data_IF_423988928783
#
_entry.id   IF_423988928783
#
_cell.length_a   1.000
_cell.length_b   1.000
_cell.length_c   1.000
_cell.angle_alpha   90.00
_cell.angle_beta   90.00
_cell.angle_gamma   90.00
#
_symmetry.space_group_name_H-M   'P 1'
#
loop_
_entity.id
_entity.type
_entity.pdbx_description
1 polymer ?
#
# COMPACT_ATOMS: atom_id res chain seq x y z
N UNK A 1 5.02 -3.92 -29.41
CA UNK A 1 4.99 -2.79 -27.73
C UNK A 1 3.65 -1.98 -28.46
N UNK A 2 2.78 -2.28 -27.37
CA UNK A 2 1.45 -1.64 -27.77
C UNK A 2 1.66 -0.46 -27.49
N UNK A 3 1.06 1.10 -28.29
CA UNK A 3 1.27 2.13 -28.09
C UNK A 3 -0.26 2.39 -27.13
N UNK A 4 -0.78 3.07 -26.51
CA UNK A 4 -1.81 3.79 -25.49
C UNK A 4 -1.82 5.26 -25.58
N UNK A 5 -2.70 6.10 -25.38
CA UNK A 5 -3.04 7.10 -24.81
C UNK A 5 -3.75 7.40 -23.76
N UNK A 6 -3.44 8.30 -23.09
CA UNK A 6 -4.70 8.38 -21.77
C UNK A 6 -4.31 9.63 -20.90
N UNK A 7 -5.61 10.15 -21.06
CA UNK A 7 -5.69 11.76 -19.83
C UNK A 7 -4.83 11.95 -18.52
N UNK A 8 -5.06 10.79 -17.90
CA UNK A 8 -3.90 10.62 -16.05
C UNK A 8 -3.74 9.15 -16.55
N UNK A 9 -2.61 9.41 -16.59
CA UNK A 9 -2.01 8.00 -16.03
C UNK A 9 -1.18 8.18 -14.26
N UNK A 10 -2.59 7.12 -13.98
CA UNK A 10 -1.41 6.68 -12.86
C UNK A 10 -0.69 5.85 -12.13
N UNK A 11 0.52 6.41 -11.35
CA UNK A 11 1.70 5.25 -11.32
C UNK A 11 2.11 5.37 -9.79
N UNK A 12 2.49 4.03 -8.90
CA UNK A 12 2.83 4.15 -7.78
C UNK A 12 2.73 2.09 -7.61
N UNK A 13 2.93 1.96 -5.85
CA UNK A 13 2.93 0.95 -5.40
C UNK A 13 1.76 -0.26 -5.37
N UNK A 14 0.78 0.67 -6.36
CA UNK A 14 -0.46 -0.02 -6.39
C UNK A 14 -0.72 -1.87 -7.07
N UNK A 15 -1.42 -2.69 -5.88
CA UNK A 15 -1.30 -4.15 -6.08
C UNK A 15 -0.16 -4.27 -5.28
N UNK A 16 0.30 -3.71 -4.29
CA UNK A 16 1.74 -4.32 -3.72
C UNK A 16 1.01 -4.62 -2.02
N UNK A 17 0.62 -3.45 -1.82
CA UNK A 17 0.20 -3.63 -0.18
C UNK A 17 -1.29 -2.44 0.19
N UNK A 18 -2.23 -3.11 1.27
CA UNK A 18 -3.21 -2.10 1.65
C UNK A 18 -3.16 -0.56 1.69
N UNK A 19 -1.86 0.21 2.04
CA UNK A 19 -2.02 1.45 2.31
C UNK A 19 -2.30 1.98 0.53
N UNK A 20 -0.96 1.73 0.03
CA UNK A 20 -0.88 1.66 -1.74
C UNK A 20 -2.61 1.87 -2.21
N UNK A 21 -3.53 0.46 -2.33
CA UNK A 21 -4.30 0.56 -2.84
C UNK A 21 -5.40 1.47 -2.59
N UNK A 22 -5.46 1.53 -0.79
CA UNK A 22 -6.06 2.58 -0.20
C UNK A 22 -5.93 3.69 -0.61
N UNK A 23 -5.00 4.08 -1.05
CA UNK A 23 -4.32 5.32 -2.22
C UNK A 23 -4.85 5.45 -3.51
N UNK A 24 -4.83 4.81 -4.08
CA UNK A 24 -5.26 4.22 -5.48
C UNK A 24 -6.54 4.55 -5.45
N UNK A 25 -7.81 4.07 -4.77
CA UNK A 25 -9.16 3.91 -4.68
C UNK A 25 -9.23 5.08 -4.49
N UNK A 26 -8.86 5.98 -3.48
CA UNK A 26 -8.87 7.34 -2.98
C UNK A 26 -8.77 8.23 -4.19
N UNK A 27 -7.59 8.22 -5.21
CA UNK A 27 -7.37 9.34 -6.36
C UNK A 27 -8.26 8.70 -7.36
N UNK A 28 -8.40 7.49 -7.80
CA UNK A 28 -9.83 7.27 -8.78
C UNK A 28 -11.50 7.68 -8.13
N UNK A 29 -11.67 8.29 -6.98
CA UNK A 29 -12.71 8.83 -6.69
C UNK A 29 -13.25 10.32 -7.06
N UNK A 30 -11.70 10.92 -6.74
CA UNK A 30 -11.28 12.52 -6.88
C UNK A 30 -10.95 12.51 -8.84
N UNK A 31 -10.45 11.45 -9.41
CA UNK A 31 -10.55 11.45 -10.63
C UNK A 31 -12.15 11.39 -11.74
N UNK A 32 -12.18 10.25 -11.28
CA UNK A 32 -13.43 9.93 -11.77
C UNK A 32 -14.67 11.12 -11.45
N UNK A 33 -14.76 11.51 -10.66
CA UNK A 33 -16.04 12.53 -10.06
C UNK A 33 -15.59 13.97 -10.67
N UNK A 34 -14.31 14.33 -10.82
CA UNK A 34 -14.16 15.66 -11.22
C UNK A 34 -14.03 15.67 -12.69
N UNK A 35 -13.61 15.09 -13.39
CA UNK A 35 -13.09 14.70 -14.58
C UNK A 35 -13.80 13.98 -15.72
N UNK A 36 -14.64 13.65 -15.44
CA UNK A 36 -15.88 12.61 -16.00
C UNK A 36 -15.44 12.87 -17.12
N UNK A 37 -15.72 11.36 -17.94
CA UNK A 37 -15.30 11.49 -19.44
C UNK A 37 -13.87 11.15 -19.46
N UNK A 38 -12.87 11.28 -18.61
CA UNK A 38 -11.41 11.25 -19.21
C UNK A 38 -10.91 9.78 -19.06
N UNK A 39 -10.09 9.89 -20.16
CA UNK A 39 -9.30 8.24 -19.66
C UNK A 39 -8.77 8.05 -18.92
N UNK A 40 -8.50 6.93 -17.82
CA UNK A 40 -8.03 6.59 -16.93
C UNK A 40 -6.45 5.01 -17.14
N UNK A 41 -5.21 5.23 -17.18
CA UNK A 41 -4.85 4.41 -17.16
C UNK A 41 -4.03 3.91 -15.25
N UNK A 42 -3.82 3.15 -14.88
CA UNK A 42 -3.47 2.83 -13.69
C UNK A 42 -1.85 1.56 -14.32
N UNK A 43 -1.05 2.57 -14.28
CA UNK A 43 0.72 1.68 -13.98
C UNK A 43 0.76 0.81 -12.46
N UNK A 44 0.46 -0.32 -12.55
CA UNK A 44 0.77 -1.08 -11.17
C UNK A 44 1.75 -1.64 -11.25
N UNK A 45 1.86 -1.98 -9.58
CA UNK A 45 3.06 -3.24 -9.32
C UNK A 45 2.88 -4.16 -10.08
N UNK A 46 1.80 -4.81 -9.73
CA UNK A 46 0.92 -5.81 -10.35
C UNK A 46 -0.20 -5.83 -10.42
N UNK A 47 -0.73 -5.68 -11.56
CA UNK A 47 -2.39 -5.84 -12.34
C UNK A 47 -3.53 -6.76 -11.35
N UNK A 48 -2.82 -8.01 -11.68
CA UNK A 48 -3.33 -8.91 -11.00
C UNK A 48 -4.14 -9.05 -9.49
N UNK A 49 -2.99 -8.20 -8.92
CA UNK A 49 -3.07 -7.51 -7.50
C UNK A 49 -4.17 -6.47 -6.86
N UNK A 50 -4.70 -5.84 -8.24
CA UNK A 50 -5.51 -4.80 -7.99
C UNK A 50 -6.63 -5.53 -7.28
N UNK A 51 -6.37 -4.25 -6.42
CA UNK A 51 -8.44 -4.81 -5.15
C UNK A 51 -9.36 -4.61 -6.34
N UNK A 52 -10.14 -5.71 -6.08
CA UNK A 52 -11.59 -6.16 -6.61
C UNK A 52 -12.47 -4.95 -6.70
N UNK A 53 -12.12 -4.06 -5.18
CA UNK A 53 -12.99 -2.94 -5.52
C UNK A 53 -12.84 -1.81 -6.22
N UNK A 54 -11.54 -1.66 -6.60
CA UNK A 54 -10.84 -1.00 -7.47
C UNK A 54 -11.49 -1.31 -9.12
N UNK A 55 -11.17 -2.49 -9.16
CA UNK A 55 -11.91 -2.71 -10.83
C UNK A 55 -13.54 -2.57 -10.96
N UNK A 56 -14.02 -3.12 -9.62
CA UNK A 56 -15.70 -2.79 -9.43
C UNK A 56 -15.84 -1.63 -9.64
N UNK A 57 -15.75 -0.62 -8.69
CA UNK A 57 -15.88 1.01 -8.75
C UNK A 57 -15.50 1.75 -10.06
N UNK A 58 -14.32 1.25 -10.44
CA UNK A 58 -13.82 2.18 -11.65
C UNK A 58 -14.05 1.62 -12.84
N UNK A 59 -15.04 0.66 -13.58
CA UNK A 59 -14.61 -0.24 -14.92
C UNK A 59 -14.04 0.45 -15.98
N UNK A 60 -13.93 1.83 -16.22
CA UNK A 60 -13.79 2.39 -17.22
C UNK A 60 -12.06 3.09 -17.31
N UNK A 61 -11.28 2.08 -15.81
CA UNK A 61 -9.93 2.22 -15.44
C UNK A 61 -9.42 1.27 -16.09
N UNK A 62 -8.46 1.63 -16.92
CA UNK A 62 -7.58 0.54 -17.60
C UNK A 62 -6.43 0.51 -16.70
N UNK A 63 -5.80 -1.32 -16.30
CA UNK A 63 -4.74 -1.73 -15.20
C UNK A 63 -3.52 -1.87 -16.41
N UNK A 64 -2.58 -1.96 -16.26
CA UNK A 64 -1.43 -2.11 -16.67
C UNK A 64 -0.33 -2.58 -15.80
N UNK A 65 0.45 -3.91 -15.89
CA UNK A 65 2.24 -3.29 -15.43
C UNK A 65 3.33 -3.66 -16.16
N UNK A 66 4.23 -4.29 -16.02
CA UNK A 66 5.37 -3.94 -16.61
C UNK A 66 5.52 -5.68 -17.53
N UNK A 67 4.51 -6.92 -17.37
CA UNK A 67 4.42 -7.59 -18.15
C UNK A 67 3.91 -7.47 -19.45
N UNK A 68 2.91 -6.31 -19.61
CA UNK A 68 2.44 -5.78 -20.83
C UNK A 68 2.89 -5.46 -22.19
N UNK A 69 4.79 -4.84 -21.43
CA UNK A 69 5.39 -4.72 -22.39
C UNK A 69 5.05 -3.59 -23.37
N UNK A 70 4.28 -2.26 -22.68
CA UNK A 70 3.40 -0.75 -23.54
C UNK A 70 4.28 0.20 -23.80
N UNK A 71 3.64 1.03 -24.35
CA UNK A 71 4.19 2.17 -24.74
C UNK A 71 3.07 3.26 -24.48
N UNK A 72 2.86 3.80 -23.03
CA UNK A 72 1.81 5.19 -22.59
C UNK A 72 2.40 6.59 -22.82
N UNK A 73 1.48 7.10 -23.41
CA UNK A 73 1.83 8.70 -23.80
C UNK A 73 0.43 9.32 -22.68
N UNK A 74 0.76 10.10 -21.49
CA UNK A 74 -0.11 10.52 -20.78
C UNK A 74 -0.19 12.36 -20.81
N UNK A 75 -1.40 13.05 -20.65
CA UNK A 75 -1.06 14.52 -20.55
C UNK A 75 -0.81 14.36 -18.99
N UNK A 76 -1.46 13.84 -18.23
CA UNK A 76 -0.83 14.32 -16.93
C UNK A 76 -0.53 13.07 -16.07
N UNK A 77 0.61 12.43 -15.50
CA UNK A 77 0.92 11.62 -14.98
C UNK A 77 0.94 12.03 -13.22
N UNK A 78 0.33 11.05 -12.64
CA UNK A 78 0.29 11.48 -11.36
C UNK A 78 0.60 10.29 -10.37
N UNK A 79 1.69 10.62 -9.82
CA UNK A 79 2.55 9.33 -9.20
C UNK A 79 1.80 9.67 -7.19
N UNK A 80 0.91 8.56 -7.04
CA UNK A 80 -0.15 8.66 -5.76
C UNK A 80 0.79 8.14 -4.78
N UNK A 81 1.79 9.36 -3.69
CA UNK A 81 2.23 8.90 -2.74
C UNK A 81 2.73 7.93 -2.05
N UNK A 82 3.08 7.79 -0.75
CA UNK A 82 3.57 6.39 -0.01
C UNK A 82 5.46 7.24 0.27
N UNK A 83 5.96 6.69 1.08
CA UNK A 83 7.12 6.49 1.37
C UNK A 83 8.49 6.21 0.33
N UNK A 84 8.83 7.63 -0.38
CA UNK A 84 9.65 7.37 -1.02
C UNK A 84 11.23 7.58 -0.61
N UNK A 85 11.82 6.74 -0.43
CA UNK A 85 13.60 6.80 -0.06
C UNK A 85 13.95 6.67 1.36
N UNK A 86 12.97 6.10 2.05
CA UNK A 86 12.98 5.98 3.54
C UNK A 86 14.39 4.74 3.62
N UNK A 87 15.70 5.28 4.42
CA UNK A 87 16.66 4.58 4.44
C UNK A 87 16.75 3.59 5.92
N UNK A 88 16.00 2.65 6.08
CA UNK A 88 16.22 1.45 7.11
C UNK A 88 17.41 1.14 7.95
N UNK A 89 17.91 1.89 8.49
CA UNK A 89 19.26 1.39 9.25
C UNK A 89 19.39 0.48 9.99
N UNK A 90 19.79 -0.95 9.50
CA UNK A 90 20.85 -1.22 10.18
C UNK A 90 21.32 -2.47 9.05
N UNK A 91 22.80 -2.59 8.94
CA UNK A 91 23.21 -3.62 8.40
C UNK A 91 23.13 -4.76 9.32
N UNK A 92 22.49 -5.06 9.77
CA UNK A 92 21.92 -6.77 10.10
C UNK A 92 20.75 -6.90 9.59
N UNK A 93 19.77 -6.05 9.37
CA UNK A 93 18.40 -6.32 8.90
C UNK A 93 18.06 -6.13 7.14
N UNK A 94 19.45 -5.52 6.32
CA UNK A 94 19.67 -6.03 4.96
C UNK A 94 20.22 -7.57 4.92
N UNK A 95 20.64 -8.07 5.82
CA UNK A 95 20.92 -9.01 5.47
C UNK A 95 20.19 -9.96 5.65
N UNK A 96 19.69 -10.00 6.81
CA UNK A 96 18.39 -10.95 7.28
C UNK A 96 17.22 -10.59 6.73
N UNK A 97 17.21 -9.18 6.07
CA UNK A 97 15.96 -9.23 4.78
C UNK A 97 15.85 -9.63 3.77
N UNK A 98 17.53 -10.05 2.83
CA UNK A 98 17.43 -10.63 2.07
C UNK A 98 17.67 -12.37 1.90
N UNK A 99 18.22 -12.60 3.07
CA UNK A 99 17.99 -13.99 3.65
C UNK A 99 16.08 -14.62 3.75
N UNK A 100 15.57 -13.50 4.63
CA UNK A 100 14.16 -13.73 4.30
C UNK A 100 13.86 -13.53 2.86
N UNK A 101 13.83 -13.12 2.06
CA UNK A 101 13.46 -12.79 0.76
C UNK A 101 13.79 -13.77 -0.30
N UNK A 102 15.11 -14.59 0.31
CA UNK A 102 15.51 -15.80 -0.34
C UNK A 102 15.22 -16.97 0.18
N UNK A 103 14.84 -17.21 1.54
CA UNK A 103 14.10 -18.38 1.85
C UNK A 103 12.46 -18.03 1.11
N UNK A 104 12.06 -17.05 1.43
CA UNK A 104 10.70 -17.06 0.63
C UNK A 104 10.36 -17.75 -0.63
N UNK A 105 11.29 -16.92 -1.63
CA UNK A 105 11.50 -17.06 -3.07
C UNK A 105 11.57 -18.79 -3.39
N UNK A 106 12.31 -19.56 -2.81
CA UNK A 106 12.37 -21.06 -2.76
C UNK A 106 11.28 -21.34 -2.02
N UNK A 107 10.09 -21.04 -1.15
CA UNK A 107 8.97 -21.48 -0.55
C UNK A 107 8.12 -21.26 -1.51
N UNK A 108 8.21 -20.34 -2.44
CA UNK A 108 7.00 -19.18 -2.96
C UNK A 108 7.64 -19.19 -4.32
N UNK A 109 7.74 -20.38 -5.34
CA UNK A 109 7.49 -20.89 -6.79
C UNK A 109 7.20 -19.64 -7.88
N UNK A 110 6.03 -19.09 -7.66
CA UNK A 110 5.14 -18.88 -8.10
C UNK A 110 5.34 -17.02 -7.95
N UNK A 111 6.03 -16.79 -7.02
CA UNK A 111 6.68 -15.48 -6.65
C UNK A 111 7.60 -15.05 -7.37
N UNK A 112 8.96 -16.21 -7.17
CA UNK A 112 9.96 -16.09 -7.92
C UNK A 112 9.80 -16.07 -9.47
N UNK A 113 9.13 -16.84 -10.32
CA UNK A 113 8.67 -16.51 -11.63
C UNK A 113 7.92 -15.16 -11.77
N UNK A 114 7.39 -14.79 -10.97
CA UNK A 114 6.74 -13.18 -10.92
C UNK A 114 8.03 -12.44 -11.14
N UNK A 115 8.71 -12.28 -10.57
CA UNK A 115 10.07 -11.55 -10.44
C UNK A 115 10.67 -11.22 -11.33
N UNK A 116 11.30 -12.39 -12.26
CA UNK A 116 12.26 -12.88 -13.15
C UNK A 116 10.78 -12.10 -14.39
N UNK A 117 9.68 -12.50 -14.96
CA UNK A 117 9.03 -11.61 -15.71
C UNK A 117 9.48 -9.95 -16.02
N UNK A 118 9.58 -9.41 -14.17
CA UNK A 118 9.44 -8.27 -14.42
C UNK A 118 10.62 -7.57 -14.47
N UNK A 119 11.98 -8.42 -14.80
CA UNK A 119 13.40 -7.96 -15.45
C UNK A 119 13.15 -7.59 -16.46
N UNK A 120 12.69 -8.48 -17.84
CA UNK A 120 12.50 -8.63 -18.77
C UNK A 120 11.57 -7.55 -19.80
N UNK A 121 10.58 -7.21 -18.96
CA UNK A 121 9.59 -6.38 -19.37
C UNK A 121 10.12 -4.74 -19.16
N UNK A 122 10.02 -3.89 -20.67
CA UNK A 122 10.78 -2.85 -20.59
C UNK A 122 9.11 -2.13 -20.98
N UNK A 123 8.40 -0.66 -20.27
CA UNK A 123 7.57 -0.25 -20.52
C UNK A 123 8.20 1.21 -20.50
N UNK A 124 7.80 1.95 -21.41
CA UNK A 124 7.73 3.52 -21.35
C UNK A 124 6.58 4.09 -21.52
N UNK A 125 6.86 4.96 -20.42
CA UNK A 125 5.92 6.03 -20.05
C UNK A 125 6.41 7.36 -20.27
N UNK A 126 5.31 8.06 -21.24
CA UNK A 126 5.67 9.62 -21.45
C UNK A 126 4.80 10.51 -20.84
N UNK A 127 4.93 11.50 -20.63
CA UNK A 127 3.71 12.72 -19.85
C UNK A 127 4.48 14.05 -19.98
N UNK A 128 2.90 14.25 -20.19
CA UNK A 128 3.22 16.51 -20.63
C UNK A 128 3.70 16.90 -18.89
N UNK A 129 2.92 16.52 -18.35
CA UNK A 129 3.22 16.68 -16.91
C UNK A 129 2.88 16.25 -15.57
N UNK A 130 4.10 16.47 -14.31
CA UNK A 130 3.97 15.22 -13.81
C UNK A 130 3.14 15.99 -12.17
N UNK A 131 2.67 14.95 -11.63
CA UNK A 131 1.88 15.56 -10.46
C UNK A 131 2.90 14.40 -9.52
N UNK A 132 3.05 14.48 -8.05
CA UNK A 132 3.39 13.98 -7.02
C UNK A 132 2.32 14.46 -6.20
N UNK A 133 1.54 13.12 -5.55
CA UNK A 133 0.40 13.48 -4.78
C UNK A 133 0.69 12.86 -3.39
N UNK A 134 1.20 13.48 -2.62
CA UNK A 134 1.07 13.15 -0.80
C UNK A 134 2.33 12.29 -0.52
N UNK A 135 2.96 12.83 -1.79
CA UNK A 135 4.42 12.24 -1.36
C UNK A 135 5.59 12.59 -0.16
N UNK A 136 6.09 10.99 1.11
CA UNK A 136 6.77 11.57 1.89
C UNK A 136 8.26 11.21 1.36
N UNK A 137 9.26 12.28 1.85
CA UNK A 137 10.44 12.51 1.69
C UNK A 137 11.15 12.44 3.07
N UNK A 138 12.48 11.39 3.03
CA UNK A 138 13.53 11.06 4.04
C UNK A 138 12.89 10.45 5.14
N UNK A 139 13.09 10.57 6.18
CA UNK A 139 14.96 10.68 6.50
C UNK A 139 16.06 10.54 6.17
N UNK A 140 16.62 11.33 5.11
CA UNK A 140 18.12 10.94 4.47
C UNK A 140 18.78 11.38 5.63
N UNK A 141 20.05 10.49 5.53
CA UNK A 141 21.38 10.60 5.30
C UNK A 141 22.21 11.07 4.57
N UNK A 142 22.04 10.85 3.33
CA UNK A 142 22.99 11.32 2.05
C UNK A 142 21.87 11.93 1.06
N UNK A 143 21.58 13.29 0.77
CA UNK A 143 20.33 14.10 -0.02
C UNK A 143 20.55 13.03 -1.26
N UNK A 144 19.73 12.35 -1.75
CA UNK A 144 19.40 11.65 -3.10
C UNK A 144 18.99 13.15 -3.90
N UNK A 145 19.29 12.50 -5.25
CA UNK A 145 19.03 13.18 -6.53
C UNK A 145 17.76 13.66 -6.38
N UNK A 146 17.08 14.61 -6.49
CA UNK A 146 15.72 15.12 -6.57
C UNK A 146 15.24 15.53 -7.98
N UNK A 147 16.48 16.24 -8.83
CA UNK A 147 16.06 16.62 -9.89
C UNK A 147 14.61 16.10 -10.55
N UNK A 148 14.44 14.74 -10.86
CA UNK A 148 13.29 14.22 -11.30
C UNK A 148 11.76 15.35 -10.50
N UNK A 149 11.57 15.95 -9.79
CA UNK A 149 10.71 16.76 -8.89
C UNK A 149 10.77 18.24 -9.37
N UNK A 150 11.94 18.75 -10.21
CA UNK A 150 12.12 20.51 -10.25
C UNK A 150 10.79 20.97 -11.50
N UNK A 151 10.12 20.02 -12.49
CA UNK A 151 9.29 20.44 -13.59
C UNK A 151 7.56 19.46 -12.90
N UNK A 152 7.79 19.35 -11.80
CA UNK A 152 6.43 18.79 -11.16
C UNK A 152 6.08 19.49 -10.45
N UNK A 153 4.56 19.11 -10.36
CA UNK A 153 3.25 19.88 -9.21
C UNK A 153 3.95 18.57 -7.85
N UNK A 154 4.28 19.15 -7.30
CA UNK A 154 5.16 18.50 -5.55
C UNK A 154 4.04 19.17 -4.38
N UNK A 155 3.37 17.66 -3.99
CA UNK A 155 2.31 17.64 -2.74
C UNK A 155 2.89 16.85 -1.88
N UNK A 156 3.74 17.63 -0.66
CA UNK A 156 4.15 16.77 0.22
C UNK A 156 2.71 16.47 1.75
N UNK A 157 2.76 15.69 2.14
CA UNK A 157 2.21 15.03 3.00
C UNK A 157 2.04 15.16 4.57
N UNK A 158 4.18 15.60 4.77
CA UNK A 158 4.25 15.77 6.02
C UNK A 158 5.51 16.87 6.12
N UNK A 159 5.13 17.63 7.37
CA UNK A 159 6.65 18.91 7.53
C UNK A 159 7.81 18.91 7.26
N UNK A 160 8.39 17.81 7.73
CA UNK A 160 9.36 17.08 7.69
C UNK A 160 10.20 17.09 6.13
N UNK A 161 9.23 16.87 5.29
CA UNK A 161 9.19 16.77 3.38
C UNK A 161 9.54 17.65 3.13
N UNK A 162 9.43 18.79 3.45
CA UNK A 162 9.88 20.26 3.16
C UNK A 162 10.55 20.82 3.13
N UNK A 163 11.35 20.05 4.11
CA UNK A 163 12.93 20.55 4.89
C UNK A 163 13.97 20.39 3.38
N UNK A 164 13.26 18.90 2.48
CA UNK A 164 14.17 18.28 1.59
C UNK A 164 13.66 18.73 0.24
N UNK A 165 12.34 19.34 0.15
CA UNK A 165 12.17 20.64 -1.17
C UNK A 165 11.18 21.30 -0.87
N UNK A 166 11.76 22.56 -0.90
CA UNK A 166 10.99 23.92 -0.16
C UNK A 166 9.73 24.54 -0.87
N UNK A 167 9.84 24.05 -2.48
CA UNK A 167 9.15 24.90 -3.67
C UNK A 167 8.01 23.48 -3.58
N UNK A 168 8.04 22.44 -2.39
CA UNK A 168 6.43 21.75 -2.91
C UNK A 168 5.38 22.49 -2.12
N UNK A 169 4.14 22.05 -2.20
CA UNK A 169 3.12 22.45 -1.29
C UNK A 169 2.78 21.34 -0.08
N UNK A 170 2.11 22.01 1.45
CA UNK A 170 1.87 20.95 1.83
C UNK A 170 0.72 20.74 1.82
N UNK A 171 0.66 19.48 1.39
CA UNK A 171 -1.12 18.64 1.70
C UNK A 171 -1.21 17.98 2.61
N UNK A 172 -2.05 16.49 2.59
CA UNK A 172 -2.13 15.47 3.17
C UNK A 172 -2.41 14.68 2.49
N UNK A 173 -1.97 13.39 3.36
CA UNK A 173 -1.87 11.94 2.64
C UNK A 173 -3.60 11.65 1.68
N UNK A 174 -3.24 11.27 0.44
CA UNK A 174 -4.97 10.96 -0.32
C UNK A 174 -5.36 10.21 0.32
N UNK A 175 -5.22 9.37 1.28
CA UNK A 175 -6.31 8.25 2.34
C UNK A 175 -6.89 8.97 2.61
N UNK A 176 -6.64 10.71 3.40
CA UNK A 176 -7.90 11.62 4.10
C UNK A 176 -8.84 12.49 3.27
N UNK A 177 -8.92 11.66 1.64
CA UNK A 177 -9.99 12.30 1.12
C UNK A 177 -11.15 12.35 1.33
N UNK A 178 -12.12 12.84 1.84
CA UNK A 178 -13.35 12.84 2.19
C UNK A 178 -14.49 11.89 1.32
N UNK A 179 -14.05 12.09 0.22
CA UNK A 179 -15.16 11.24 -0.66
C UNK A 179 -14.66 9.32 -0.54
N UNK A 180 -13.46 9.33 0.13
CA UNK A 180 -13.03 8.16 0.50
C UNK A 180 -13.54 7.81 1.59
N UNK A 181 -13.41 9.08 2.63
CA UNK A 181 -13.41 8.82 4.22
C UNK A 181 -15.06 8.13 4.09
N UNK A 182 -16.22 8.94 3.24
CA UNK A 182 -17.46 8.71 3.42
C UNK A 182 -17.12 7.08 3.00
N UNK A 183 -17.03 6.92 2.03
CA UNK A 183 -17.40 5.50 0.99
C UNK A 183 -16.38 4.48 2.17
N UNK A 184 -16.73 4.57 3.06
CA UNK A 184 -15.93 3.84 4.25
C UNK A 184 -16.69 3.64 4.88
N UNK A 185 -16.93 4.84 5.52
CA UNK A 185 -17.55 4.74 6.66
C UNK A 185 -19.54 4.88 6.76
N UNK A 186 -20.01 5.17 5.33
CA UNK A 186 -21.26 4.89 4.66
C UNK A 186 -21.64 2.91 4.62
N UNK A 187 -21.25 2.36 4.29
CA UNK A 187 -21.23 0.63 4.53
C UNK A 187 -20.61 0.19 6.37
N UNK A 188 -21.02 1.25 7.28
CA UNK A 188 -21.07 0.83 8.26
C UNK A 188 -22.55 0.79 9.30
N UNK A 189 -23.55 -0.37 8.27
CA UNK A 189 -24.53 -0.90 9.16
C UNK A 189 -24.17 -1.95 10.23
N UNK A 190 -25.18 -1.19 11.42
CA UNK A 190 -24.42 -1.73 12.70
C UNK A 190 -24.84 -3.28 13.44
N UNK A 191 -23.93 -3.78 13.42
CA UNK A 191 -24.01 -5.43 13.98
C UNK A 191 -24.43 -4.71 15.25
N UNK A 192 -25.80 -5.10 15.45
CA UNK A 192 -26.38 -5.37 16.59
C UNK A 192 -26.06 -6.92 17.32
N UNK A 193 -25.60 -7.13 18.49
CA UNK A 193 -26.13 -7.94 18.97
C UNK A 193 -25.07 -8.63 20.51
N UNK A 194 -24.81 -8.83 21.86
CA UNK A 194 -24.43 -9.34 22.41
C UNK A 194 -22.96 -10.36 22.21
N UNK A 195 -22.44 -10.03 21.52
CA UNK A 195 -20.59 -10.85 20.74
C UNK A 195 -19.97 -9.44 21.69
N UNK A 196 -19.20 -9.97 22.69
CA UNK A 196 -17.94 -9.41 22.95
C UNK A 196 -17.32 -8.35 22.58
N UNK A 197 -17.08 -7.20 22.61
CA UNK A 197 -16.18 -6.26 22.11
C UNK A 197 -14.94 -6.63 21.43
N UNK A 198 -14.81 -6.60 20.30
CA UNK A 198 -13.75 -7.00 19.14
C UNK A 198 -12.75 -6.08 19.51
N UNK A 199 -11.34 -6.60 19.30
CA UNK A 199 -10.39 -5.72 19.20
C UNK A 199 -9.25 -6.32 18.49
N UNK A 200 -9.41 -5.60 16.93
CA UNK A 200 -8.67 -5.88 15.86
C UNK A 200 -6.83 -5.12 16.41
N UNK A 201 -5.99 -6.61 16.42
CA UNK A 201 -4.06 -6.13 16.76
C UNK A 201 -4.29 -6.27 15.20
N UNK A 202 -3.44 -4.94 14.59
CA UNK A 202 -2.41 -4.89 13.42
C UNK A 202 -1.52 -5.29 13.56
N UNK A 203 -0.79 -6.17 13.31
CA UNK A 203 0.53 -6.57 13.03
C UNK A 203 1.65 -6.54 11.83
N UNK A 204 2.08 -6.14 11.96
CA UNK A 204 2.96 -5.47 10.81
C UNK A 204 4.78 -5.83 11.29
N UNK A 205 5.35 -7.00 10.64
CA UNK A 205 6.98 -7.08 10.52
C UNK A 205 7.75 -6.25 9.59
N UNK A 206 8.15 -5.34 11.06
CA UNK A 206 9.20 -4.42 10.11
C UNK A 206 10.21 -4.91 10.44
N UNK A 207 11.43 -4.64 9.42
CA UNK A 207 13.00 -5.70 9.53
C UNK A 207 13.36 -5.04 10.88
N UNK A 208 13.57 -5.51 12.10
CA UNK A 208 13.95 -5.17 13.38
C UNK A 208 14.84 -6.90 13.04
N UNK A 209 16.25 -6.21 14.08
CA UNK A 209 17.10 -7.34 14.66
C UNK A 209 16.06 -8.48 15.14
N UNK A 210 16.30 -9.83 15.29
CA UNK A 210 16.16 -11.13 16.07
C UNK A 210 15.62 -10.65 17.52
N UNK A 211 16.45 -10.02 18.26
CA UNK A 211 16.08 -9.95 19.24
C UNK A 211 14.68 -8.57 19.51
N UNK A 212 14.70 -7.63 18.60
CA UNK A 212 13.74 -6.65 19.35
C UNK A 212 12.16 -7.60 18.68
N UNK A 213 12.63 -8.04 17.43
CA UNK A 213 11.05 -9.01 17.34
C UNK A 213 10.99 -9.60 18.66
N UNK A 214 11.58 -10.32 19.08
CA UNK A 214 11.18 -11.46 20.06
C UNK A 214 10.32 -10.16 21.60
N UNK A 215 11.00 -8.72 21.97
CA UNK A 215 10.37 -7.76 22.51
C UNK A 215 9.08 -7.55 22.08
N UNK A 216 9.08 -6.96 20.74
CA UNK A 216 7.80 -6.59 20.03
C UNK A 216 6.96 -7.92 20.49
N UNK A 217 6.92 -9.05 19.89
CA UNK A 217 5.41 -10.22 20.15
C UNK A 217 5.50 -10.64 21.67
N UNK A 218 6.30 -10.74 22.62
CA UNK A 218 6.27 -10.43 23.95
C UNK A 218 5.45 -10.03 25.05
N UNK A 219 5.08 -8.65 24.03
CA UNK A 219 4.61 -7.47 24.33
C UNK A 219 3.08 -7.95 23.75
N UNK A 220 2.91 -7.97 22.77
CA UNK A 220 2.14 -8.20 22.09
C UNK A 220 1.06 -9.06 22.67
N UNK A 221 2.10 -10.44 23.01
CA UNK A 221 1.12 -11.37 23.82
C UNK A 221 0.66 -11.57 24.83
N UNK A 222 1.64 -10.39 26.11
CA UNK A 222 1.05 -10.10 27.12
C UNK A 222 -0.19 -9.07 27.10
N UNK A 223 -0.03 -8.22 25.94
CA UNK A 223 -1.92 -7.50 25.75
C UNK A 223 -2.85 -8.70 25.16
N UNK A 224 -2.81 -9.07 24.57
CA UNK A 224 -3.37 -10.29 24.39
C UNK A 224 -3.83 -11.37 25.40
N UNK A 225 -3.30 -12.04 26.30
CA UNK A 225 -3.94 -12.80 27.77
C UNK A 225 -4.09 -11.51 28.57
N UNK A 226 -3.92 -10.16 28.73
CA UNK A 226 -4.71 -9.69 29.44
C UNK A 226 -6.33 -9.72 28.73
N UNK A 227 -6.39 -8.87 27.50
CA UNK A 227 -7.34 -8.52 27.03
C UNK A 227 -8.34 -9.83 26.55
N UNK A 228 -7.97 -11.00 26.51
CA UNK A 228 -8.77 -12.39 26.05
C UNK A 228 -10.03 -12.51 26.74
N UNK A 229 -10.10 -12.81 28.21
CA UNK A 229 -10.88 -12.92 28.99
C UNK A 229 -12.25 -11.86 28.51
N UNK A 230 -12.31 -10.18 28.26
CA UNK A 230 -13.08 -9.44 28.01
C UNK A 230 -13.49 -9.07 26.66
N UNK A 231 -12.74 -9.24 25.72
CA UNK A 231 -12.64 -9.49 24.44
C UNK A 231 -12.34 -10.33 23.56
N UNK A 232 -13.27 -10.45 22.17
CA UNK A 232 -12.77 -11.40 21.16
C UNK A 232 -11.37 -10.69 20.19
N UNK A 233 -10.28 -11.29 20.27
CA UNK A 233 -9.06 -10.47 20.12
C UNK A 233 -8.94 -11.19 18.44
N UNK A 234 -8.64 -10.35 17.61
CA UNK A 234 -8.51 -10.45 16.16
C UNK A 234 -6.95 -10.08 15.74
N UNK A 235 -6.03 -11.19 15.17
CA UNK A 235 -5.08 -10.77 14.54
C UNK A 235 -5.02 -10.41 13.42
N UNK A 236 -4.80 -8.81 12.65
CA UNK A 236 -4.81 -8.96 11.07
C UNK A 236 -3.66 -8.58 10.68
N UNK A 237 -3.46 -9.20 9.65
CA UNK A 237 -2.06 -9.62 9.14
C UNK A 237 -2.12 -8.63 7.38
N UNK A 238 -1.37 -7.99 7.45
CA UNK A 238 -1.53 -7.17 6.00
C UNK A 238 -0.53 -7.87 5.12
N UNK A 239 0.84 -8.44 5.57
CA UNK A 239 1.68 -9.12 4.69
C UNK A 239 1.87 -10.37 5.49
N UNK A 240 1.28 -11.83 5.11
CA UNK A 240 1.35 -13.42 4.89
C UNK A 240 3.18 -13.49 4.80
N UNK A 241 4.03 -13.14 3.96
CA UNK A 241 5.53 -13.14 3.57
C UNK A 241 5.93 -13.07 4.39
N UNK A 242 6.16 -11.94 5.13
CA UNK A 242 6.37 -10.98 6.19
C UNK A 242 6.19 -11.70 7.89
N UNK A 243 5.04 -11.28 8.03
CA UNK A 243 4.76 -11.74 9.22
C UNK A 243 4.10 -13.08 9.38
N UNK A 244 5.18 -14.00 8.99
CA UNK A 244 4.95 -15.63 9.04
C UNK A 244 4.82 -16.07 10.49
N UNK A 245 5.86 -15.37 11.67
CA UNK A 245 6.03 -15.76 12.91
C UNK A 245 5.57 -15.49 13.72
N UNK A 246 4.31 -14.58 13.80
CA UNK A 246 2.89 -14.38 14.97
C UNK A 246 2.29 -15.51 14.92
N UNK A 247 1.74 -16.27 14.11
CA UNK A 247 1.41 -17.82 13.95
C UNK A 247 2.01 -18.80 15.06
N UNK A 248 3.22 -18.77 15.01
CA UNK A 248 4.47 -19.55 15.92
C UNK A 248 4.16 -19.11 17.36
N UNK A 249 4.29 -17.67 17.28
CA UNK A 249 4.47 -17.13 18.82
C UNK A 249 3.24 -16.36 19.73
N UNK A 250 2.67 -16.01 19.26
CA UNK A 250 1.22 -15.56 19.40
C UNK A 250 -0.07 -16.73 19.84
N UNK A 251 -0.77 -16.32 20.90
CA UNK A 251 -1.87 -17.20 21.32
C UNK A 251 -2.87 -16.75 22.00
N UNK A 252 -4.18 -17.50 22.12
CA UNK A 252 -5.00 -17.15 23.12
C UNK A 252 -5.75 -16.07 22.11
N UNK A 253 -5.64 -16.11 20.61
CA UNK A 253 -6.68 -14.92 20.07
C UNK A 253 -7.54 -15.95 19.54
N UNK A 254 -8.91 -15.10 19.09
CA UNK A 254 -9.89 -15.58 18.56
C UNK A 254 -9.73 -15.73 17.23
N UNK A 255 -9.46 -14.99 16.09
CA UNK A 255 -9.43 -14.85 14.76
C UNK A 255 -8.06 -14.51 14.40
N UNK A 256 -8.14 -14.64 13.04
CA UNK A 256 -7.07 -14.18 12.26
C UNK A 256 -7.43 -13.76 10.97
N UNK A 257 -7.11 -12.18 10.60
CA UNK A 257 -7.37 -12.14 8.90
C UNK A 257 -6.09 -12.13 8.07
N UNK A 258 -5.99 -12.48 6.86
CA UNK A 258 -5.06 -12.24 6.28
C UNK A 258 -5.67 -11.45 4.97
N UNK A 259 -4.94 -10.08 5.34
CA UNK A 259 -5.24 -9.15 3.64
C UNK A 259 -4.83 -9.88 2.45
N UNK A 260 -5.62 -10.19 1.77
CA UNK A 260 -5.40 -10.91 0.44
C UNK A 260 -5.58 -9.70 -1.04
N UNK A 261 -5.19 -8.78 -1.41
CA UNK A 261 -5.78 -7.57 -2.43
C UNK A 261 -6.48 -7.91 -3.54
N UNK A 262 -6.42 -9.45 -3.66
CA UNK A 262 -7.14 -10.07 -5.16
C UNK A 262 -8.53 -9.93 -4.44
N UNK A 263 -9.13 -10.03 -3.18
CA UNK A 263 -10.42 -10.55 -2.44
C UNK A 263 -11.16 -9.44 -2.36
N UNK A 264 -12.31 -9.63 -1.60
CA UNK A 264 -13.29 -8.27 -1.55
C UNK A 264 -13.35 -8.31 0.13
N UNK A 265 -11.89 -7.72 0.49
CA UNK A 265 -11.95 -7.68 1.75
C UNK A 265 -11.80 -6.27 2.36
N UNK A 266 -11.34 -5.28 1.57
CA UNK A 266 -11.23 -3.90 1.71
C UNK A 266 -11.87 -3.37 2.42
N UNK A 267 -13.03 -3.16 2.18
CA UNK A 267 -13.86 -2.03 2.98
C UNK A 267 -14.52 -3.00 3.84
N UNK A 268 -14.86 -4.80 3.47
CA UNK A 268 -15.19 -5.06 4.82
C UNK A 268 -13.84 -5.77 6.08
N UNK A 269 -13.28 -5.37 5.79
CA UNK A 269 -12.22 -5.14 6.94
C UNK A 269 -12.30 -4.21 7.82
N UNK A 270 -12.33 -2.85 6.94
CA UNK A 270 -13.09 -1.41 7.98
C UNK A 270 -14.40 -1.90 8.49
N UNK A 271 -15.07 -2.09 8.16
CA UNK A 271 -16.35 -2.44 8.80
C UNK A 271 -16.53 -3.52 9.76
N UNK A 272 -16.23 -4.43 9.19
CA UNK A 272 -16.43 -5.78 10.37
C UNK A 272 -15.42 -5.44 11.71
N UNK A 273 -14.63 -4.82 11.81
CA UNK A 273 -13.82 -4.56 12.77
C UNK A 273 -13.09 -3.23 13.43
N UNK A 274 -14.03 -2.23 13.01
CA UNK A 274 -14.19 -1.16 13.24
C UNK A 274 -12.47 -0.40 13.43
N UNK A 275 -11.74 -0.68 12.62
CA UNK A 275 -10.60 0.23 12.53
C UNK A 275 -10.61 1.90 11.94
#
# INVERSE_FOLDING_TARGET
MRKVSTDFLLTGGYGSNLGDDAMLISILLELTDRFSGSTIIVFCYNKDNIPQEAKESFPNVTYFDRSDKIDITANFRIYGGGNQHFTINSSNAVKDELLRKIKFQFNNSREFLFTFKKRFGKANLKCRKSIYLGIGLGPFKIMPDLSYLDDALVILREKLSLTYHKDAILGCDPCFNPLFIDKIIKDKEVLKDNVKPNIGIVVRDWYHDFERNKEIFDSIQKYINILSPFYKITIINFCSVLDFQYRSVLVNYDDEIIYDSRKIIFFNLFVKYQI
#
